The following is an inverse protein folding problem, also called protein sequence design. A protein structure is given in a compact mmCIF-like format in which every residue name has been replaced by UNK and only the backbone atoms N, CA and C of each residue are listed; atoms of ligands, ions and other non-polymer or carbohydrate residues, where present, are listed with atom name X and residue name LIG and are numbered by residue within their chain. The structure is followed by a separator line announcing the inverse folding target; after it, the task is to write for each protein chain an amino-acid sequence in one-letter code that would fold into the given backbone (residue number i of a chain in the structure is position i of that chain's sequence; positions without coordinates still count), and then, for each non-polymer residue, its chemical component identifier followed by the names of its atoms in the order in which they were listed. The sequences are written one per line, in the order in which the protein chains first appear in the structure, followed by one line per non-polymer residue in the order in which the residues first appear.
data_IF_878052480782
#
_entry.id   IF_878052480782
#
_cell.length_a   1.000
_cell.length_b   1.000
_cell.length_c   1.000
_cell.angle_alpha   90.00
_cell.angle_beta   90.00
_cell.angle_gamma   90.00
#
_symmetry.space_group_name_H-M   'P 1'
#
loop_
_entity.id
_entity.type
_entity.pdbx_description
1 polymer ?
#
# COMPACT_ATOMS: atom_id res chain seq x y z
N UNK A 1 -22.02 -12.24 15.63
CA UNK A 1 -20.43 -12.11 14.46
C UNK A 1 -19.75 -11.55 14.97
N UNK A 2 -18.63 -12.35 14.69
CA UNK A 2 -17.34 -11.71 14.48
C UNK A 2 -17.03 -11.44 13.46
N UNK A 3 -16.46 -10.48 12.91
CA UNK A 3 -15.75 -10.31 11.69
C UNK A 3 -14.77 -10.64 11.67
N UNK A 4 -13.70 -10.80 10.61
CA UNK A 4 -12.20 -11.05 11.10
C UNK A 4 -11.95 -9.80 10.93
N UNK A 5 -10.62 -9.51 11.25
CA UNK A 5 -10.01 -8.21 11.59
C UNK A 5 -9.82 -7.63 10.20
N UNK A 6 -11.06 -6.15 10.32
CA UNK A 6 -10.91 -5.42 9.30
C UNK A 6 -9.27 -4.81 8.81
N UNK A 7 -9.62 -4.79 7.33
CA UNK A 7 -8.62 -4.43 6.78
C UNK A 7 -8.54 -3.44 5.54
N UNK A 8 -7.64 -2.76 5.54
CA UNK A 8 -7.92 -1.91 4.25
C UNK A 8 -6.79 -2.77 2.94
N UNK A 9 -7.56 -2.80 1.59
CA UNK A 9 -6.77 -3.46 0.91
C UNK A 9 -7.10 -2.92 -0.40
N UNK A 10 -5.95 -2.76 -1.39
CA UNK A 10 -6.46 -1.73 -2.68
C UNK A 10 -5.23 -2.59 -3.71
N UNK A 11 -5.79 -2.48 -4.92
CA UNK A 11 -4.93 -3.00 -5.67
C UNK A 11 -4.52 -2.12 -7.24
N UNK A 12 -3.37 -1.86 -7.70
CA UNK A 12 -2.35 -0.99 -8.37
C UNK A 12 -2.40 -2.00 -9.53
N UNK A 13 -2.37 -1.54 -10.79
CA UNK A 13 -1.57 -2.39 -12.34
C UNK A 13 -0.79 -1.34 -12.58
N UNK A 14 0.29 -1.97 -12.59
CA UNK A 14 1.58 -0.78 -13.26
C UNK A 14 2.18 -1.47 -15.04
N UNK A 15 1.98 -0.85 -15.82
CA UNK A 15 2.03 -1.21 -17.44
C UNK A 15 3.39 -1.96 -17.64
N UNK A 16 4.39 -0.81 -16.46
CA UNK A 16 5.43 -1.24 -17.22
C UNK A 16 6.34 -1.29 -15.44
N UNK A 17 7.29 -2.61 -15.58
CA UNK A 17 7.74 -2.90 -14.50
C UNK A 17 8.91 -1.68 -13.30
N UNK A 18 9.54 -0.49 -14.10
CA UNK A 18 10.07 -0.07 -13.56
C UNK A 18 9.08 0.76 -12.65
N UNK A 19 7.82 0.97 -13.32
CA UNK A 19 6.88 2.15 -12.32
C UNK A 19 6.62 1.21 -10.83
N UNK A 20 6.37 -0.37 -10.94
CA UNK A 20 5.96 -0.95 -10.30
C UNK A 20 6.96 -0.81 -9.11
N UNK A 21 8.06 -1.07 -9.55
CA UNK A 21 9.70 -1.48 -8.62
C UNK A 21 9.32 0.35 -7.66
N UNK A 22 9.25 1.54 -8.54
CA UNK A 22 9.41 2.74 -7.85
C UNK A 22 8.18 2.32 -6.85
N UNK A 23 6.87 2.13 -7.16
CA UNK A 23 6.18 2.47 -6.08
C UNK A 23 6.03 1.56 -4.86
N UNK A 24 7.10 0.41 -5.24
CA UNK A 24 7.65 -0.53 -3.93
C UNK A 24 8.43 0.42 -3.16
N UNK A 25 9.51 0.65 -3.94
CA UNK A 25 10.46 1.63 -2.77
C UNK A 25 10.14 2.49 -2.32
N UNK A 26 9.13 3.27 -2.65
CA UNK A 26 8.67 4.73 -2.01
C UNK A 26 7.62 3.90 -1.08
N UNK A 27 6.87 3.23 -0.96
CA UNK A 27 6.38 2.58 0.11
C UNK A 27 6.93 1.96 0.87
N UNK A 28 8.38 1.04 0.78
CA UNK A 28 8.67 0.61 1.71
C UNK A 28 9.83 2.19 2.80
N UNK A 29 9.90 3.09 1.64
CA UNK A 29 10.43 4.17 2.37
C UNK A 29 9.48 4.95 3.80
N UNK A 30 8.18 4.85 2.96
CA UNK A 30 7.20 5.41 3.76
C UNK A 30 6.88 4.38 5.09
N UNK A 31 6.96 3.18 4.88
CA UNK A 31 6.86 1.90 5.98
C UNK A 31 8.04 2.24 7.00
N UNK A 32 9.27 2.48 6.80
CA UNK A 32 10.64 2.60 7.25
C UNK A 32 9.97 4.01 8.34
N UNK A 33 9.72 4.89 7.60
CA UNK A 33 9.63 6.60 8.12
C UNK A 33 8.17 6.39 9.33
N UNK A 34 7.13 5.58 9.26
CA UNK A 34 6.16 5.67 9.85
C UNK A 34 6.24 4.82 10.66
N UNK A 35 7.05 3.59 10.48
CA UNK A 35 7.18 2.32 11.84
C UNK A 35 6.19 1.65 11.35
N UNK A 36 5.35 1.61 10.31
CA UNK A 36 3.74 1.09 10.16
C UNK A 36 3.51 0.31 8.85
N UNK A 37 3.78 -0.67 8.78
CA UNK A 37 4.18 -1.86 7.44
C UNK A 37 2.66 -2.35 7.39
N UNK A 38 2.90 -2.55 5.54
CA UNK A 38 1.80 -3.49 5.45
C UNK A 38 2.01 -4.59 4.74
N UNK A 39 0.81 -5.46 4.27
CA UNK A 39 1.50 -6.79 3.14
C UNK A 39 1.45 -6.28 2.18
N UNK A 40 2.78 -6.45 1.00
CA UNK A 40 2.77 -5.78 -0.35
C UNK A 40 2.85 -7.26 -0.86
N UNK A 41 2.14 -7.65 -2.22
CA UNK A 41 1.85 -8.70 -2.87
C UNK A 41 1.84 -8.24 -4.39
N UNK A 42 3.12 -9.18 -4.73
CA UNK A 42 3.33 -8.45 -6.28
C UNK A 42 2.71 -9.98 -7.00
N UNK A 43 2.34 -9.39 -8.00
CA UNK A 43 1.59 -10.45 -9.08
C UNK A 43 1.75 -10.27 -10.38
N UNK A 44 2.51 -10.40 -11.12
CA UNK A 44 2.62 -10.41 -12.80
C UNK A 44 2.65 -8.27 -13.01
N UNK A 45 1.74 -8.02 -12.92
CA UNK A 45 2.19 -6.39 -12.99
C UNK A 45 1.45 -5.80 -11.78
N UNK A 46 0.51 -6.53 -11.03
CA UNK A 46 -0.06 -5.60 -10.27
C UNK A 46 0.49 -5.68 -8.48
N UNK A 47 -0.11 -5.03 -7.96
CA UNK A 47 0.15 -4.74 -6.71
C UNK A 47 -0.79 -4.86 -5.69
N UNK A 48 -0.75 -5.98 -4.41
CA UNK A 48 -1.83 -5.48 -3.80
C UNK A 48 -1.11 -5.15 -2.12
N UNK A 49 -2.05 -4.57 -1.93
CA UNK A 49 -1.56 -3.70 -0.35
C UNK A 49 -2.73 -4.31 0.49
N UNK A 50 -2.02 -4.75 1.45
CA UNK A 50 -3.26 -4.98 2.55
C UNK A 50 -2.77 -3.78 4.00
N UNK A 51 -3.45 -3.53 4.64
CA UNK A 51 -3.13 -2.83 6.32
C UNK A 51 -3.98 -2.90 6.98
N UNK A 52 -3.25 -2.89 8.36
CA UNK A 52 -4.51 -3.46 9.71
C UNK A 52 -3.35 -3.55 10.39
N UNK A 53 -3.93 -2.70 11.47
CA UNK A 53 -3.09 -2.95 12.92
C UNK A 53 -3.00 -4.11 13.88
N UNK A 54 -2.29 -5.10 13.61
CA UNK A 54 -1.95 -5.85 14.36
C UNK A 54 -2.20 -6.06 16.13
N UNK A 55 -2.13 -4.83 16.47
CA UNK A 55 -2.14 -4.89 17.61
C UNK A 55 -3.71 -5.04 18.30
N UNK A 56 -4.00 -4.20 17.92
CA UNK A 56 -5.85 -3.58 18.21
C UNK A 56 -6.38 -4.43 17.39
N UNK A 57 -6.07 -5.39 16.64
CA UNK A 57 -6.88 -6.21 15.63
C UNK A 57 -8.12 -5.21 14.70
N UNK A 58 -7.36 -4.19 14.28
CA UNK A 58 -8.88 -3.20 13.89
C UNK A 58 -8.34 -2.01 12.69
N UNK A 59 -8.48 -0.85 12.23
CA UNK A 59 -8.56 -0.04 11.99
C UNK A 59 -8.11 1.02 12.88
N UNK A 60 -6.82 1.57 12.46
CA UNK A 60 -6.65 2.95 13.50
C UNK A 60 -5.92 3.70 11.68
N UNK A 61 -6.09 4.88 12.41
CA UNK A 61 -5.76 6.33 11.47
C UNK A 61 -4.16 5.71 10.65
N UNK A 62 -3.45 4.93 11.35
CA UNK A 62 -2.19 4.86 10.95
C UNK A 62 -2.27 3.67 9.51
N UNK A 63 -3.30 2.90 9.55
CA UNK A 63 -4.09 2.61 8.62
C UNK A 63 -4.60 3.00 7.31
N UNK A 64 -5.11 4.29 7.56
CA UNK A 64 -6.09 5.37 6.74
C UNK A 64 -4.86 5.46 5.88
N UNK A 65 -4.12 6.45 6.78
CA UNK A 65 -2.91 7.53 6.43
C UNK A 65 -1.88 6.67 5.62
N UNK A 66 -1.76 5.35 5.70
CA UNK A 66 -0.75 4.25 5.13
C UNK A 66 -1.15 4.57 3.67
N UNK A 67 -2.85 4.12 3.25
CA UNK A 67 -3.49 3.87 2.02
C UNK A 67 -3.85 4.69 1.43
N UNK A 68 -3.79 6.22 2.41
CA UNK A 68 -3.95 7.51 1.48
C UNK A 68 -2.66 7.80 0.72
N UNK A 69 -1.33 7.67 1.61
CA UNK A 69 0.00 7.11 1.07
C UNK A 69 0.00 6.48 -0.31
N UNK A 70 -0.41 5.48 -0.32
CA UNK A 70 -0.15 4.75 -0.93
C UNK A 70 -1.04 5.32 -2.67
N UNK A 71 -1.87 5.79 -2.32
CA UNK A 71 -3.18 5.91 -3.33
C UNK A 71 -2.03 7.17 -3.88
N UNK A 72 -1.24 8.27 -3.26
CA UNK A 72 -0.33 9.38 -3.57
C UNK A 72 0.56 9.24 -4.41
N UNK A 73 0.88 8.13 -4.21
CA UNK A 73 2.46 7.73 -4.66
C UNK A 73 1.69 6.92 -6.38
N UNK A 74 0.56 6.41 -5.85
CA UNK A 74 0.73 5.26 -7.42
C UNK A 74 -0.18 6.53 -8.32
N UNK A 75 -0.69 7.82 -7.77
CA UNK A 75 -1.21 8.92 -8.32
C UNK A 75 0.05 9.42 -9.25
N UNK A 76 1.09 9.64 -8.24
CA UNK A 76 2.03 10.49 -8.95
C UNK A 76 2.91 9.97 -9.74
N UNK A 77 2.96 8.56 -9.71
CA UNK A 77 3.77 7.83 -10.83
C UNK A 77 3.16 7.67 -12.07
N UNK A 78 1.49 7.63 -12.01
CA UNK A 78 0.94 7.81 -13.15
C UNK A 78 1.24 8.74 -14.11
N UNK A 79 0.76 10.00 -13.23
CA UNK A 79 1.10 11.20 -13.72
C UNK A 79 2.01 11.70 -14.79
N UNK A 80 3.30 11.16 -13.68
CA UNK A 80 4.83 11.39 -14.69
C UNK A 80 5.29 10.56 -15.68
N UNK A 81 4.38 9.73 -16.03
CA UNK A 81 4.34 8.83 -16.93
C UNK A 81 5.31 9.39 -18.19
N UNK A 82 6.34 8.83 -18.34
CA UNK A 82 6.54 8.74 -19.97
C UNK A 82 5.93 8.64 -21.10
#
# INVERSE_FOLDING_TARGET
VLESPKRLARSYKFPSSKKLQEFISELLEYQGKTNHSGDIRINHGDVTVEVYTRDLNCLTELDYEYAKMADLIYRDLEHYSD
#
